data_IF_611204309926
#
_entry.id   IF_611204309926
#
_cell.length_a   1.000
_cell.length_b   1.000
_cell.length_c   1.000
_cell.angle_alpha   90.00
_cell.angle_beta   90.00
_cell.angle_gamma   90.00
#
_symmetry.space_group_name_H-M   'P 1'
#
loop_
_entity.id
_entity.type
_entity.pdbx_description
1 polymer ?
#
# COMPACT_ATOMS: atom_id res chain seq x y z
N UNK A 1 -5.16 -22.70 23.59
CA UNK A 1 -3.96 -22.43 23.01
C UNK A 1 -4.38 -22.62 21.33
N UNK A 2 -5.45 -23.52 20.56
CA UNK A 2 -5.09 -24.08 19.36
C UNK A 2 -6.91 -22.72 19.06
N UNK A 3 -7.72 -22.84 20.57
CA UNK A 3 -9.00 -21.92 20.32
C UNK A 3 -8.32 -20.24 19.42
N UNK A 4 -7.24 -19.35 19.97
CA UNK A 4 -6.88 -18.35 19.63
C UNK A 4 -6.83 -18.73 18.16
N UNK A 5 -5.34 -19.27 17.85
CA UNK A 5 -5.03 -19.08 16.34
C UNK A 5 -6.13 -19.76 15.79
N UNK A 6 -7.92 -20.39 15.79
CA UNK A 6 -8.39 -20.60 14.92
C UNK A 6 -9.33 -19.26 14.87
N UNK A 7 -9.25 -18.55 16.00
CA UNK A 7 -9.97 -17.01 16.06
C UNK A 7 -9.14 -16.15 15.13
N UNK A 8 -7.99 -16.18 14.99
CA UNK A 8 -7.07 -15.35 13.94
C UNK A 8 -6.88 -15.72 12.68
N UNK A 9 -7.25 -17.05 12.31
CA UNK A 9 -7.12 -17.47 11.45
C UNK A 9 -8.63 -16.99 10.73
N UNK A 10 -9.87 -17.55 11.44
CA UNK A 10 -11.36 -16.91 11.00
C UNK A 10 -11.15 -15.58 10.49
N UNK A 11 -10.80 -14.77 11.74
CA UNK A 11 -10.62 -13.08 11.58
C UNK A 11 -9.68 -12.89 10.21
N UNK A 12 -8.82 -13.59 10.12
CA UNK A 12 -8.10 -13.15 8.58
C UNK A 12 -8.18 -14.09 6.99
N UNK A 13 -9.25 -14.95 7.01
CA UNK A 13 -9.65 -15.76 6.18
C UNK A 13 -11.50 -15.26 5.74
N UNK A 14 -12.31 -15.07 6.99
CA UNK A 14 -13.33 -14.29 7.05
C UNK A 14 -13.62 -12.54 6.16
N UNK A 15 -12.27 -12.19 6.50
CA UNK A 15 -12.34 -10.86 6.48
C UNK A 15 -11.71 -10.63 4.32
N UNK A 16 -10.69 -11.47 4.43
CA UNK A 16 -10.09 -10.97 3.05
C UNK A 16 -11.37 -12.21 1.92
N UNK A 17 -11.99 -13.01 2.33
CA UNK A 17 -13.06 -13.69 1.51
C UNK A 17 -14.12 -12.61 0.78
N UNK A 18 -14.52 -11.63 1.66
CA UNK A 18 -15.20 -10.62 1.77
C UNK A 18 -15.06 -9.68 0.44
N UNK A 19 -14.30 -9.02 0.34
CA UNK A 19 -13.68 -7.51 -0.82
C UNK A 19 -13.84 -8.25 -2.27
N UNK A 20 -13.70 -9.15 -2.58
CA UNK A 20 -13.17 -9.79 -3.71
C UNK A 20 -14.56 -10.59 -4.06
N UNK A 21 -14.94 -11.20 -3.03
CA UNK A 21 -16.13 -11.81 -3.74
C UNK A 21 -17.40 -10.77 -3.92
N UNK A 22 -17.17 -9.57 -2.62
CA UNK A 22 -18.72 -8.86 -3.13
C UNK A 22 -18.37 -7.66 -4.11
N UNK A 23 -17.02 -7.65 -4.35
CA UNK A 23 -16.70 -6.65 -5.55
C UNK A 23 -17.45 -7.30 -6.77
N UNK A 24 -17.52 -9.07 -7.07
CA UNK A 24 -17.86 -9.90 -8.04
C UNK A 24 -19.45 -9.72 -7.73
N UNK A 25 -19.94 -10.09 -6.66
CA UNK A 25 -21.62 -9.97 -6.81
C UNK A 25 -22.30 -8.58 -6.54
N UNK A 26 -21.54 -7.63 -6.36
CA UNK A 26 -22.24 -6.73 -6.30
C UNK A 26 -21.25 -5.04 -6.19
N UNK A 27 -20.64 -5.08 -7.65
CA UNK A 27 -20.18 -3.94 -8.29
C UNK A 27 -20.26 -2.72 -7.89
N UNK A 28 -21.50 -2.11 -7.50
CA UNK A 28 -21.83 -1.12 -7.25
C UNK A 28 -21.79 -1.00 -5.85
N UNK A 29 -21.24 -0.86 -5.10
CA UNK A 29 -21.62 -1.00 -3.71
C UNK A 29 -20.36 -1.22 -2.82
N UNK A 30 -19.22 -1.40 -3.47
CA UNK A 30 -17.65 -0.86 -2.88
C UNK A 30 -17.09 0.36 -3.73
N UNK A 31 -16.49 1.18 -2.95
CA UNK A 31 -15.35 2.02 -4.19
C UNK A 31 -14.14 1.55 -4.32
N UNK A 32 -13.62 1.97 -5.44
CA UNK A 32 -12.35 1.22 -6.12
C UNK A 32 -11.36 1.29 -5.05
N UNK A 33 -11.49 2.75 -3.79
CA UNK A 33 -10.49 2.60 -3.23
C UNK A 33 -10.60 1.57 -2.47
N UNK A 34 -11.72 1.50 -1.53
CA UNK A 34 -11.76 0.09 -0.65
C UNK A 34 -11.15 -1.89 -0.57
N UNK A 35 -11.07 -1.53 -2.59
CA UNK A 35 -10.68 -2.83 -3.12
C UNK A 35 -9.34 -2.64 -3.15
N UNK A 36 -8.87 -1.57 -3.04
CA UNK A 36 -7.05 -1.40 -3.13
C UNK A 36 -6.66 -2.25 -1.97
N UNK A 37 -5.80 -2.89 -2.25
CA UNK A 37 -4.48 -3.67 -1.11
C UNK A 37 -3.38 -3.36 -0.82
N UNK A 38 -2.88 -3.31 -0.14
CA UNK A 38 -1.28 -2.69 0.78
C UNK A 38 -0.35 -4.07 0.58
N UNK A 39 0.10 -4.24 0.37
CA UNK A 39 1.21 -4.87 0.63
C UNK A 39 3.09 -4.40 0.58
N UNK A 40 3.93 -5.34 1.52
CA UNK A 40 5.27 -4.45 1.69
C UNK A 40 5.69 -4.55 0.10
N UNK A 41 6.76 -3.13 -0.29
CA UNK A 41 7.45 -3.11 -1.29
C UNK A 41 8.80 -4.08 -1.55
N UNK A 42 8.87 -4.65 -3.28
CA UNK A 42 10.11 -5.23 -3.10
C UNK A 42 10.76 -4.61 -3.97
N UNK A 43 12.08 -4.76 -4.45
CA UNK A 43 13.05 -4.48 -5.33
C UNK A 43 12.57 -4.53 -6.83
N UNK A 44 11.45 -5.70 -6.98
CA UNK A 44 10.85 -5.84 -7.95
C UNK A 44 9.88 -4.62 -8.81
N UNK A 45 9.64 -3.41 -7.73
CA UNK A 45 8.35 -2.50 -7.75
C UNK A 45 8.87 -1.58 -8.31
N UNK A 46 10.49 -0.89 -8.39
CA UNK A 46 11.26 0.22 -8.42
C UNK A 46 11.10 0.39 -9.55
N UNK A 47 11.11 -0.33 -10.52
CA UNK A 47 10.83 0.43 -11.83
C UNK A 47 9.39 1.44 -11.82
N UNK A 48 8.30 0.73 -11.16
CA UNK A 48 6.88 1.44 -11.49
C UNK A 48 7.19 2.42 -10.18
N UNK A 49 7.48 2.21 -8.65
CA UNK A 49 7.66 3.26 -8.13
C UNK A 49 8.70 4.63 -8.88
N UNK A 50 9.71 4.31 -9.55
CA UNK A 50 10.19 5.69 -10.25
C UNK A 50 9.38 6.11 -11.01
N UNK A 51 8.64 5.71 -11.94
CA UNK A 51 7.32 5.94 -12.44
C UNK A 51 6.77 7.12 -12.22
N UNK A 52 6.20 6.43 -10.88
CA UNK A 52 5.14 6.95 -9.75
C UNK A 52 5.64 8.83 -9.01
N UNK A 53 7.33 8.10 -9.03
CA UNK A 53 7.78 9.09 -8.25
C UNK A 53 8.03 10.59 -9.54
N UNK A 54 8.27 10.22 -10.36
CA UNK A 54 8.55 11.19 -11.40
C UNK A 54 7.46 11.91 -12.25
N UNK A 55 6.32 11.49 -11.82
CA UNK A 55 4.57 11.93 -12.18
C UNK A 55 4.74 12.60 -10.38
N UNK A 56 4.80 12.55 -9.20
CA UNK A 56 4.75 12.74 -8.17
C UNK A 56 4.98 14.18 -8.03
N UNK A 57 6.54 14.03 -8.35
CA UNK A 57 7.49 15.61 -7.70
C UNK A 57 8.30 16.19 -8.72
N UNK A 58 8.78 17.53 -8.75
CA UNK A 58 9.43 18.34 -9.71
C UNK A 58 10.63 17.93 -9.12
N UNK A 59 11.08 17.30 -8.01
CA UNK A 59 11.88 16.72 -7.43
C UNK A 59 12.17 15.39 -7.37
N UNK A 60 12.51 14.76 -8.29
CA UNK A 60 12.13 12.92 -7.99
C UNK A 60 12.90 12.81 -7.22
N UNK A 61 12.82 11.86 -5.97
CA UNK A 61 14.11 10.97 -5.56
C UNK A 61 14.99 10.02 -6.43
N UNK A 62 16.14 9.87 -6.75
CA UNK A 62 16.77 8.99 -7.28
C UNK A 62 16.35 7.10 -6.94
N UNK A 63 16.59 6.58 -7.33
CA UNK A 63 16.39 4.82 -7.66
C UNK A 63 17.68 4.54 -6.21
N UNK A 64 18.76 5.33 -6.13
CA UNK A 64 19.43 5.11 -5.12
C UNK A 64 18.77 4.98 -3.96
N UNK A 65 18.13 5.61 -3.68
CA UNK A 65 17.22 6.46 -2.27
C UNK A 65 16.76 4.57 -1.72
N UNK A 66 15.80 4.70 -2.70
CA UNK A 66 14.80 3.57 -2.75
C UNK A 66 15.37 2.30 -2.27
N UNK A 67 16.79 2.13 -3.04
CA UNK A 67 17.50 1.00 -2.47
C UNK A 67 17.72 0.81 -1.28
N UNK A 68 18.28 2.20 -0.64
CA UNK A 68 18.45 2.37 0.65
C UNK A 68 17.86 2.10 1.51
N UNK A 69 16.35 2.75 1.41
CA UNK A 69 15.23 2.72 1.77
C UNK A 69 14.53 1.16 1.73
N UNK A 70 14.90 0.34 1.15
CA UNK A 70 14.49 -1.15 1.32
C UNK A 70 15.51 -1.65 1.91
N UNK A 71 16.84 -1.39 2.07
CA UNK A 71 17.75 -1.99 3.20
C UNK A 71 17.76 -1.58 4.35
N UNK A 72 16.69 -0.62 4.59
CA UNK A 72 17.19 -0.24 6.53
C UNK A 72 15.95 -1.03 6.88
N UNK A 73 16.91 -1.22 7.94
CA UNK A 73 15.74 -2.25 8.77
C UNK A 73 14.79 -1.88 10.03
N UNK A 74 14.57 -0.27 9.94
CA UNK A 74 13.84 0.66 10.71
C UNK A 74 12.72 1.02 9.99
N UNK A 75 13.22 1.32 8.09
CA UNK A 75 11.96 1.40 7.34
C UNK A 75 10.71 0.46 7.03
N UNK A 76 9.70 0.98 6.83
CA UNK A 76 8.39 0.47 6.39
C UNK A 76 8.32 0.89 4.68
N UNK A 77 8.59 0.25 3.83
CA UNK A 77 8.54 0.07 2.39
C UNK A 77 6.89 -0.63 1.80
N UNK A 78 6.08 0.88 1.73
CA UNK A 78 4.48 0.03 1.08
C UNK A 78 4.14 0.64 0.21
N UNK A 79 3.68 -0.63 -0.86
CA UNK A 79 2.67 -0.03 -2.44
C UNK A 79 1.56 -0.28 -2.11
N UNK A 80 0.45 0.21 -2.52
CA UNK A 80 -0.96 0.16 -2.61
C UNK A 80 -1.30 -0.57 -4.41
N UNK A 81 -2.02 -1.90 -4.58
CA UNK A 81 -2.18 -2.18 -5.82
C UNK A 81 -4.06 -2.08 -5.76
N UNK A 82 -4.33 -1.97 -7.49
CA UNK A 82 -5.62 -2.85 -7.46
C UNK A 82 -5.72 -4.07 -7.66
N UNK A 83 -6.92 -4.55 -7.95
CA UNK A 83 -7.14 -6.36 -7.95
C UNK A 83 -7.01 -6.62 -8.73
N UNK A 84 -6.03 -6.00 -10.19
CA UNK A 84 -6.11 -6.61 -11.30
C UNK A 84 -3.94 -6.47 -11.15
N UNK A 85 -3.79 -6.38 -9.31
CA UNK A 85 -2.11 -6.27 -9.34
C UNK A 85 -1.26 -5.15 -9.75
N UNK A 86 -2.23 -3.78 -10.14
CA UNK A 86 -1.30 -2.95 -10.41
C UNK A 86 -1.08 -2.05 -9.05
N UNK A 87 0.10 -1.54 -9.60
CA UNK A 87 0.61 -0.78 -8.17
C UNK A 87 0.26 0.67 -8.95
N UNK A 88 -0.56 1.50 -8.07
CA UNK A 88 -1.20 2.84 -7.97
C UNK A 88 -0.76 3.74 -6.87
N UNK A 89 0.34 2.95 -6.24
CA UNK A 89 0.94 4.52 -5.09
C UNK A 89 1.89 3.46 -4.21
N UNK A 90 2.47 3.93 -3.83
CA UNK A 90 3.60 3.90 -2.32
C UNK A 90 4.06 4.86 -1.90
N UNK A 91 4.09 4.25 -0.13
CA UNK A 91 4.90 4.89 0.71
C UNK A 91 5.46 4.51 1.68
N UNK A 92 6.61 5.43 1.78
CA UNK A 92 7.82 5.26 3.14
C UNK A 92 7.53 5.49 4.34
N UNK A 93 7.93 4.81 5.39
CA UNK A 93 7.43 5.38 6.59
C UNK A 93 8.82 4.80 7.43
N UNK A 94 9.59 6.21 8.20
CA UNK A 94 10.22 5.90 9.76
C UNK A 94 9.59 5.62 10.80
N UNK A 95 10.03 4.50 11.40
CA UNK A 95 9.62 4.28 13.00
C UNK A 95 10.61 4.51 13.57
N UNK A 96 10.64 4.74 14.49
CA UNK A 96 11.55 4.69 16.13
C UNK A 96 10.95 5.44 16.73
N UNK A 97 10.71 5.14 18.50
CA UNK A 97 11.06 5.59 19.32
C UNK A 97 9.51 5.96 19.25
N UNK A 98 8.16 5.03 19.29
CA UNK A 98 7.06 5.34 19.39
C UNK A 98 6.36 6.53 18.15
N UNK A 99 7.15 6.82 17.41
CA UNK A 99 7.02 7.90 16.44
C UNK A 99 7.07 7.39 15.01
N UNK A 100 6.14 7.61 14.10
CA UNK A 100 5.83 7.27 12.67
C UNK A 100 6.23 8.51 11.94
N UNK A 101 7.29 8.90 11.49
CA UNK A 101 7.33 9.60 10.30
C UNK A 101 7.21 9.12 8.48
N UNK A 102 6.21 9.60 8.37
CA UNK A 102 6.02 9.71 6.88
C UNK A 102 7.26 10.73 5.80
N UNK A 103 8.36 9.39 5.45
CA UNK A 103 9.09 9.61 4.41
C UNK A 103 8.85 10.50 2.70
N UNK A 104 8.33 9.59 2.54
CA UNK A 104 7.69 9.90 0.85
C UNK A 104 6.29 9.16 0.90
N UNK A 105 5.21 10.10 0.22
CA UNK A 105 4.24 9.36 -0.20
C UNK A 105 3.36 9.36 -1.28
N UNK A 106 3.78 9.09 -2.41
CA UNK A 106 3.41 9.16 -3.54
C UNK A 106 2.21 8.80 -4.35
N UNK A 107 1.04 9.31 -5.27
CA UNK A 107 0.15 8.69 -5.29
C UNK A 107 0.42 8.90 -6.91
N UNK A 108 -0.27 7.86 -7.84
CA UNK A 108 -0.26 7.59 -9.09
C UNK A 108 -1.09 8.96 -9.75
N UNK A 109 -1.42 10.50 -10.88
CA UNK A 109 -1.79 11.07 -11.23
C UNK A 109 -3.10 10.53 -11.22
N UNK A 110 -3.23 9.74 -11.67
CA UNK A 110 -5.04 9.35 -12.16
C UNK A 110 -5.53 8.36 -11.07
N UNK A 111 -5.11 7.97 -9.81
CA UNK A 111 -5.54 7.97 -8.65
C UNK A 111 -5.88 9.28 -7.36
N UNK A 112 -5.63 10.14 -7.78
CA UNK A 112 -5.39 11.49 -6.62
C UNK A 112 -6.81 11.76 -6.21
N UNK A 113 -6.80 12.22 -5.68
CA UNK A 113 -8.53 13.25 -5.26
C UNK A 113 -9.41 12.15 -5.07
N UNK A 114 -9.35 10.63 -4.88
CA UNK A 114 -10.60 9.62 -4.74
C UNK A 114 -10.43 9.24 -3.32
N UNK A 115 -9.44 9.37 -2.62
CA UNK A 115 -9.42 9.37 -0.96
C UNK A 115 -8.08 8.01 -0.75
N UNK A 116 -7.08 7.79 -1.57
CA UNK A 116 -6.37 6.97 -1.67
C UNK A 116 -5.40 7.42 -0.54
N UNK A 117 -5.17 8.80 -0.31
CA UNK A 117 -3.89 8.91 0.33
C UNK A 117 -4.37 9.25 1.83
N UNK A 118 -5.96 9.29 2.21
CA UNK A 118 -6.75 8.67 3.53
C UNK A 118 -6.31 7.64 3.64
N UNK A 119 -6.61 6.47 2.79
CA UNK A 119 -6.41 5.23 3.11
C UNK A 119 -4.79 4.43 3.59
N UNK A 120 -3.71 5.27 3.16
CA UNK A 120 -2.66 5.17 3.73
C UNK A 120 -2.66 5.72 5.12
N UNK A 121 -3.07 6.79 5.57
CA UNK A 121 -2.67 7.06 6.97
C UNK A 121 -3.92 6.36 8.00
N UNK A 122 -4.74 5.34 7.41
CA UNK A 122 -5.90 4.93 7.98
C UNK A 122 -4.93 3.44 8.33
N UNK A 123 -3.88 2.83 7.67
CA UNK A 123 -3.06 1.57 7.00
C UNK A 123 -1.55 1.47 8.45
#
# INVERSE_FOLDING_TARGET
>A
MFKQVLNQIKGLVTYDADREFYAKVFPDTLNQIDLMRFRKMSKADLPRVLEIESQGYNYPWKEAIFHDCLNAAHYDCWVCEDTSNKMTAFCIVSTAVGEATVLNLCIDPVMRQQGLGRKFMQH
#
